data_IF_494211784732
#
_entry.id   IF_494211784732
#
_cell.length_a   1.000
_cell.length_b   1.000
_cell.length_c   1.000
_cell.angle_alpha   90.00
_cell.angle_beta   90.00
_cell.angle_gamma   90.00
#
_symmetry.space_group_name_H-M   'P 1'
#
loop_
_entity.id
_entity.type
_entity.pdbx_description
1 polymer ?
#
# COMPACT_ATOMS: atom_id res chain seq x y z
N UNK A 1 -11.54 2.34 14.23
CA UNK A 1 -12.71 2.12 13.41
C UNK A 1 -12.78 3.18 12.36
N UNK A 2 -12.12 4.05 12.02
CA UNK A 2 -12.43 5.21 10.65
C UNK A 2 -11.84 4.16 9.75
N UNK A 3 -10.42 3.88 10.25
CA UNK A 3 -9.51 3.34 8.66
C UNK A 3 -10.07 2.39 7.41
N UNK A 4 -11.10 1.95 8.29
CA UNK A 4 -12.03 0.90 7.57
C UNK A 4 -12.90 1.52 6.54
N UNK A 5 -13.68 2.55 6.44
CA UNK A 5 -14.28 3.95 6.29
C UNK A 5 -13.80 4.32 5.21
N UNK A 6 -12.33 4.48 5.54
CA UNK A 6 -11.43 5.36 4.03
C UNK A 6 -10.91 4.31 3.32
N UNK A 7 -10.27 3.21 3.67
CA UNK A 7 -9.40 2.68 3.49
C UNK A 7 -9.97 0.94 3.00
N UNK A 8 -11.45 1.36 1.90
CA UNK A 8 -11.66 0.22 1.25
C UNK A 8 -11.77 0.22 -0.41
N UNK A 9 -12.44 -0.86 -0.61
CA UNK A 9 -12.41 -1.42 -2.92
C UNK A 9 -13.08 -0.03 -3.26
N UNK A 10 -14.20 0.05 -2.92
CA UNK A 10 -15.07 1.11 -3.46
C UNK A 10 -14.54 2.31 -3.62
N UNK A 11 -13.61 2.73 -2.63
CA UNK A 11 -13.11 4.56 -2.44
C UNK A 11 -11.83 4.47 -3.25
N UNK A 12 -11.19 3.18 -3.37
CA UNK A 12 -9.88 3.18 -4.20
C UNK A 12 -10.65 2.92 -5.64
N UNK A 13 -11.41 2.57 -5.79
CA UNK A 13 -12.08 2.19 -7.31
C UNK A 13 -12.18 3.49 -8.06
N UNK A 14 -13.13 4.60 -7.03
CA UNK A 14 -13.24 5.47 -6.80
C UNK A 14 -12.48 6.57 -7.28
N UNK A 15 -11.54 6.55 -6.58
CA UNK A 15 -10.34 7.89 -6.90
C UNK A 15 -9.47 7.29 -8.14
N UNK A 16 -9.28 5.99 -8.32
CA UNK A 16 -8.73 5.16 -9.49
C UNK A 16 -9.15 5.90 -10.84
N UNK A 17 -10.77 5.19 -10.89
CA UNK A 17 -11.76 5.94 -11.92
C UNK A 17 -11.08 7.43 -12.19
N UNK A 18 -11.06 8.15 -11.01
CA UNK A 18 -10.77 9.92 -11.11
C UNK A 18 -9.95 9.84 -11.61
N UNK A 19 -8.51 9.16 -11.12
CA UNK A 19 -7.45 9.85 -11.70
C UNK A 19 -7.03 9.38 -13.01
N UNK A 20 -7.28 8.14 -13.53
CA UNK A 20 -7.78 7.94 -15.06
C UNK A 20 -8.41 8.56 -16.17
N UNK A 21 -9.14 9.11 -15.79
CA UNK A 21 -10.35 10.51 -16.04
C UNK A 21 -9.36 11.50 -16.42
N UNK A 22 -8.86 11.84 -15.36
CA UNK A 22 -8.07 13.04 -15.41
C UNK A 22 -7.04 13.15 -16.27
N UNK A 23 -6.07 12.02 -16.36
CA UNK A 23 -5.04 11.40 -17.11
C UNK A 23 -5.67 11.20 -18.80
N UNK A 24 -6.35 10.99 -18.96
CA UNK A 24 -7.36 10.46 -19.91
C UNK A 24 -7.44 11.96 -20.72
N UNK A 25 -8.13 13.31 -20.00
CA UNK A 25 -8.59 13.91 -20.51
C UNK A 25 -7.34 15.11 -20.73
N UNK A 26 -6.30 15.06 -19.95
CA UNK A 26 -5.20 15.78 -19.88
C UNK A 26 -3.92 15.23 -21.01
N UNK A 27 -4.07 14.03 -21.71
CA UNK A 27 -3.73 13.17 -22.93
C UNK A 27 -4.72 13.68 -24.08
N UNK A 28 -5.40 14.24 -23.87
CA UNK A 28 -6.27 14.82 -25.38
C UNK A 28 -7.02 13.43 -25.63
N UNK A 29 -7.20 12.35 -25.08
CA UNK A 29 -7.50 10.75 -25.44
C UNK A 29 -8.81 10.07 -24.58
N UNK A 30 -9.60 10.46 -24.54
CA UNK A 30 -10.94 9.66 -23.52
C UNK A 30 -10.91 8.02 -23.84
N UNK A 31 -10.55 7.87 -24.78
CA UNK A 31 -10.52 6.16 -24.64
C UNK A 31 -9.12 5.62 -23.83
N UNK A 32 -8.48 6.52 -23.83
CA UNK A 32 -7.21 6.15 -21.98
C UNK A 32 -7.48 6.09 -21.32
N UNK A 33 -9.39 6.35 -20.14
CA UNK A 33 -9.89 6.12 -18.95
C UNK A 33 -9.94 4.73 -19.01
N UNK A 34 -9.60 4.33 -17.75
CA UNK A 34 -9.96 2.47 -17.33
C UNK A 34 -11.31 2.58 -17.01
N UNK A 35 -11.82 1.74 -17.12
CA UNK A 35 -13.25 1.04 -16.39
C UNK A 35 -12.86 0.27 -15.87
N UNK A 36 -12.84 0.82 -14.14
CA UNK A 36 -12.46 0.13 -12.56
C UNK A 36 -13.55 0.44 -11.80
N UNK A 37 -13.51 -1.25 -11.46
CA UNK A 37 -14.41 -1.45 -10.20
C UNK A 37 -14.07 -2.12 -9.18
N UNK A 38 -14.82 -1.69 -8.03
CA UNK A 38 -14.30 -2.49 -6.22
C UNK A 38 -13.96 -3.78 -6.70
N UNK A 39 -14.41 -4.47 -7.39
CA UNK A 39 -14.43 -6.25 -7.22
C UNK A 39 -12.63 -6.63 -8.08
N UNK A 40 -11.93 -5.13 -8.84
CA UNK A 40 -10.52 -5.32 -9.27
C UNK A 40 -9.46 -4.77 -8.40
N UNK A 41 -10.40 -4.59 -7.21
CA UNK A 41 -9.44 -4.16 -5.99
C UNK A 41 -9.32 -5.28 -4.90
N UNK A 42 -7.99 -5.60 -3.94
CA UNK A 42 -7.85 -6.74 -3.42
C UNK A 42 -7.60 -5.29 -2.13
N UNK A 43 -8.35 -5.29 -1.18
CA UNK A 43 -7.70 -4.59 0.28
C UNK A 43 -8.19 -5.18 1.29
N UNK A 44 -7.28 -5.52 1.93
CA UNK A 44 -6.98 -6.12 2.97
C UNK A 44 -6.89 -5.68 4.20
N UNK A 45 -7.54 -5.48 5.28
CA UNK A 45 -8.09 -4.98 6.53
C UNK A 45 -6.84 -5.45 7.79
N UNK A 46 -6.96 -7.09 7.74
CA UNK A 46 -5.97 -7.52 8.57
C UNK A 46 -4.90 -6.94 9.40
N UNK A 47 -4.16 -6.05 8.41
CA UNK A 47 -2.63 -5.58 9.19
C UNK A 47 -2.58 -4.09 9.47
N UNK A 48 -3.64 -3.37 9.91
CA UNK A 48 -4.18 -2.37 10.14
C UNK A 48 -3.70 -2.23 11.45
N UNK A 49 -4.27 -3.28 12.53
CA UNK A 49 -3.78 -3.31 14.00
C UNK A 49 -4.83 -2.12 14.52
N UNK A 50 -4.39 -1.92 15.55
CA UNK A 50 -5.49 -1.29 16.69
C UNK A 50 -5.50 0.40 16.61
N UNK A 51 -4.99 0.85 15.05
CA UNK A 51 -5.11 2.11 14.49
C UNK A 51 -4.03 2.60 13.60
N UNK A 52 -4.26 3.87 13.22
CA UNK A 52 -3.67 4.55 12.55
C UNK A 52 -2.44 5.13 13.35
N UNK A 53 -0.80 5.07 12.55
CA UNK A 53 0.33 5.33 13.63
C UNK A 53 0.59 4.41 14.41
N UNK A 54 -0.08 3.59 14.70
CA UNK A 54 0.21 2.37 16.14
C UNK A 54 0.46 1.06 15.38
N UNK A 55 2.18 0.65 15.90
CA UNK A 55 3.05 -0.56 15.36
C UNK A 55 2.01 -1.46 15.34
N UNK A 56 1.94 -2.65 14.90
CA UNK A 56 1.83 -4.06 15.03
C UNK A 56 3.13 -5.17 14.97
N UNK A 57 2.75 -6.28 15.69
CA UNK A 57 3.67 -6.88 15.80
C UNK A 57 4.02 -7.38 14.73
N UNK A 58 3.39 -8.06 13.71
CA UNK A 58 3.32 -8.67 12.63
C UNK A 58 4.49 -7.25 11.47
N UNK A 59 3.90 -5.96 11.60
CA UNK A 59 4.21 -5.30 10.84
C UNK A 59 6.23 -4.81 11.48
N UNK A 60 5.74 -4.73 12.94
CA UNK A 60 7.68 -4.87 13.55
C UNK A 60 8.40 -6.08 13.02
N UNK A 61 8.30 -7.44 13.22
CA UNK A 61 8.84 -8.05 12.32
C UNK A 61 9.20 -8.09 11.17
N UNK A 62 7.97 -7.94 10.25
CA UNK A 62 8.46 -7.59 8.65
C UNK A 62 9.15 -6.65 8.45
N UNK A 63 9.65 -5.37 9.30
CA UNK A 63 10.40 -4.35 9.19
C UNK A 63 11.67 -5.24 9.46
N UNK A 64 11.65 -5.72 10.64
CA UNK A 64 13.23 -5.92 11.11
C UNK A 64 13.34 -6.94 9.67
N UNK A 65 13.01 -7.70 9.55
CA UNK A 65 13.31 -8.72 8.39
C UNK A 65 13.65 -8.04 6.95
N UNK A 66 12.98 -7.15 6.64
CA UNK A 66 12.92 -6.16 5.76
C UNK A 66 14.38 -5.31 5.17
N UNK A 67 14.70 -4.76 6.78
CA UNK A 67 16.23 -3.67 7.38
C UNK A 67 17.24 -5.42 7.40
N UNK A 68 17.14 -5.98 7.92
CA UNK A 68 18.11 -7.73 7.79
C UNK A 68 18.36 -7.97 6.62
N UNK A 69 17.70 -7.85 5.46
CA UNK A 69 17.32 -8.63 4.33
C UNK A 69 18.05 -7.76 2.95
N UNK A 70 17.76 -6.20 2.99
CA UNK A 70 17.69 -5.35 1.83
C UNK A 70 18.26 -4.11 2.37
N UNK A 71 18.17 -3.77 3.82
CA UNK A 71 19.31 -2.96 4.11
C UNK A 71 18.24 -1.74 4.18
N UNK A 72 17.23 -1.56 3.91
CA UNK A 72 15.85 -0.48 3.88
C UNK A 72 14.75 -0.34 4.95
N UNK A 73 15.02 0.98 5.47
CA UNK A 73 13.83 1.11 6.32
C UNK A 73 12.41 0.53 5.91
N UNK A 74 11.89 0.55 6.66
CA UNK A 74 10.14 0.30 6.73
C UNK A 74 9.53 0.70 8.08
N UNK A 75 8.80 2.12 8.04
CA UNK A 75 8.10 2.81 9.20
C UNK A 75 7.00 1.93 9.66
N UNK A 76 6.68 2.20 10.83
CA UNK A 76 5.19 1.41 11.34
C UNK A 76 4.38 1.44 11.02
N UNK A 77 3.54 2.92 10.08
CA UNK A 77 2.05 3.21 10.22
C UNK A 77 1.59 2.81 8.81
N UNK A 78 2.76 2.55 7.87
CA UNK A 78 2.28 1.82 6.65
C UNK A 78 3.48 0.70 5.87
N UNK A 79 4.11 0.93 5.92
CA UNK A 79 5.43 0.05 4.70
C UNK A 79 5.44 -1.08 5.84
N UNK A 80 5.93 -1.01 7.16
CA UNK A 80 6.26 -2.23 7.84
C UNK A 80 4.86 -3.23 8.03
N UNK A 81 3.59 -1.93 7.71
CA UNK A 81 2.22 -3.24 7.58
C UNK A 81 1.99 -3.86 6.25
N UNK A 82 1.92 -3.02 5.62
CA UNK A 82 2.36 -3.86 3.92
C UNK A 82 3.50 -4.80 4.28
N UNK A 83 4.53 -5.22 4.38
CA UNK A 83 5.33 -6.05 4.27
C UNK A 83 4.63 -7.51 4.93
N UNK A 84 4.22 -6.75 6.07
CA UNK A 84 3.29 -8.47 6.96
C UNK A 84 2.18 -8.77 5.98
N UNK A 85 1.63 -7.63 5.16
CA UNK A 85 0.45 -8.18 4.30
C UNK A 85 0.95 -9.48 3.23
N UNK A 86 2.43 -8.42 2.47
CA UNK A 86 2.92 -9.06 1.64
C UNK A 86 3.37 -10.93 2.09
N UNK A 87 3.99 -10.63 3.18
CA UNK A 87 4.46 -12.10 3.86
C UNK A 87 3.31 -13.37 3.92
N UNK A 88 2.18 -12.43 4.94
CA UNK A 88 1.27 -12.89 4.80
C UNK A 88 0.31 -14.35 3.58
N UNK A 89 0.52 -13.33 2.29
CA UNK A 89 -0.13 -13.34 1.24
C UNK A 89 1.31 -14.66 0.22
N UNK A 90 2.52 -13.96 0.95
CA UNK A 90 3.40 -15.04 0.03
C UNK A 90 3.24 -16.28 -0.78
N UNK A 91 2.84 -17.21 0.77
CA UNK A 91 2.20 -18.96 0.43
C UNK A 91 1.51 -19.20 -0.22
N UNK A 92 0.49 -18.35 -0.72
CA UNK A 92 -0.70 -18.64 -1.43
C UNK A 92 -0.32 -18.42 -3.13
N UNK A 93 0.40 -17.31 -3.18
CA UNK A 93 1.08 -16.90 -5.22
C UNK A 93 1.91 -18.09 -5.42
N UNK A 94 1.03 -18.33 -6.96
CA UNK A 94 1.86 -19.29 -7.54
C UNK A 94 3.31 -19.72 -7.51
N UNK A 95 3.86 -20.65 -7.78
CA UNK A 95 5.82 -20.89 -7.82
C UNK A 95 5.94 -20.06 -9.05
N UNK A 96 7.00 -18.95 -9.53
CA UNK A 96 7.72 -18.52 -9.90
C UNK A 96 7.04 -16.76 -10.00
N UNK A 97 5.76 -16.49 -9.40
CA UNK A 97 5.35 -14.99 -9.09
C UNK A 97 6.29 -14.14 -8.50
N UNK A 98 6.31 -13.29 -9.59
CA UNK A 98 7.41 -11.74 -9.47
C UNK A 98 6.07 -11.15 -9.04
N UNK A 99 6.39 -10.07 -7.93
CA UNK A 99 6.03 -9.09 -6.99
C UNK A 99 6.78 -8.00 -7.30
N UNK A 100 5.90 -6.68 -7.27
CA UNK A 100 6.27 -5.36 -7.41
C UNK A 100 5.85 -5.18 -5.83
N UNK A 101 6.54 -4.83 -4.70
CA UNK A 101 6.32 -3.92 -3.84
C UNK A 101 7.07 -2.54 -3.93
N UNK A 102 5.42 -1.92 -3.78
CA UNK A 102 5.88 -0.16 -4.08
C UNK A 102 6.29 0.35 -2.68
N UNK A 103 7.68 0.65 -2.06
CA UNK A 103 8.41 1.14 -1.15
C UNK A 103 7.69 2.92 -1.11
N UNK A 104 7.00 2.91 -0.14
CA UNK A 104 6.03 4.12 -0.04
C UNK A 104 7.04 5.25 1.11
N UNK A 105 8.12 4.09 1.83
CA UNK A 105 8.56 4.68 3.10
C UNK A 105 9.77 5.79 2.80
N UNK A 106 9.48 7.10 3.41
CA UNK A 106 10.16 7.86 3.20
C UNK A 106 11.86 7.98 3.65
N UNK A 107 12.48 7.48 2.42
CA UNK A 107 14.11 7.11 2.39
C UNK A 107 14.89 8.71 3.26
N UNK A 108 14.36 9.71 2.82
CA UNK A 108 15.25 11.35 3.62
C UNK A 108 15.01 11.51 4.47
N UNK A 109 16.26 11.73 5.72
CA UNK A 109 16.59 11.93 7.03
C UNK A 109 15.15 13.31 7.24
N UNK A 110 14.84 12.85 8.43
CA UNK A 110 13.51 13.80 8.48
C UNK A 110 14.31 14.86 9.51
N UNK A 111 15.90 14.74 9.93
CA UNK A 111 16.15 15.32 11.01
C UNK A 111 15.98 17.17 11.06
N UNK A 112 16.16 17.47 9.30
CA UNK A 112 15.91 18.58 9.19
C UNK A 112 15.08 19.04 8.58
N UNK A 113 13.79 18.10 8.86
CA UNK A 113 12.29 18.83 8.31
C UNK A 113 11.73 19.83 9.84
N UNK A 114 11.85 21.60 9.54
CA UNK A 114 11.43 22.09 10.46
C UNK A 114 9.87 21.85 10.70
N UNK A 115 9.16 21.60 11.72
CA UNK A 115 7.33 21.85 12.07
C UNK A 115 6.94 22.59 11.25
#
# INVERSE_FOLDING_TARGET
MSDLIVSNAHLTARTARNATALLARRAGDPSAALHLRARDFTVRHDFIGPGYGIPTPAGTEAAREFFEREGLTAEPTYTAKALAGLKAAAPALPAGTRVLFWLTCNSRPTENLRP
#
